data_IF_113902626353
#
_entry.id   IF_113902626353
#
_cell.length_a   1.000
_cell.length_b   1.000
_cell.length_c   1.000
_cell.angle_alpha   90.00
_cell.angle_beta   90.00
_cell.angle_gamma   90.00
#
_symmetry.space_group_name_H-M   'P 1'
#
loop_
_entity.id
_entity.type
_entity.pdbx_description
1 polymer ?
#
# COMPACT_ATOMS: atom_id res chain seq x y z
N UNK A 1 -1.43 1.61 -11.94
CA UNK A 1 -1.38 2.14 -10.66
C UNK A 1 -0.03 1.58 -10.32
N UNK A 2 0.06 2.83 -9.26
CA UNK A 2 1.41 2.91 -8.61
C UNK A 2 0.93 2.74 -6.96
N UNK A 3 1.38 1.61 -6.60
CA UNK A 3 1.08 1.87 -4.76
C UNK A 3 2.64 2.26 -3.57
N UNK A 4 2.45 3.38 -3.39
CA UNK A 4 3.62 2.78 -2.14
C UNK A 4 3.11 2.08 -0.79
N UNK A 5 3.69 0.92 -0.51
CA UNK A 5 3.56 0.22 0.65
C UNK A 5 4.47 0.81 1.83
N UNK A 6 3.68 1.67 3.00
CA UNK A 6 4.61 1.65 3.82
C UNK A 6 4.37 0.97 4.88
N UNK A 7 5.77 0.23 5.19
CA UNK A 7 5.51 -0.37 6.52
C UNK A 7 7.04 -0.32 7.77
N UNK A 8 7.05 -1.00 8.89
CA UNK A 8 7.11 -0.73 9.95
C UNK A 8 8.81 -1.33 9.75
N UNK A 9 9.32 -2.06 8.51
CA UNK A 9 9.94 -2.98 8.22
C UNK A 9 10.24 -4.00 7.91
N UNK A 10 10.41 -4.07 6.62
CA UNK A 10 10.26 -5.00 6.02
C UNK A 10 10.16 -6.59 5.57
N UNK A 11 10.75 -7.38 6.54
CA UNK A 11 10.93 -8.29 5.51
C UNK A 11 9.87 -9.30 5.11
N UNK A 12 8.59 -8.82 5.61
CA UNK A 12 7.34 -9.66 5.31
C UNK A 12 6.48 -8.97 4.20
N UNK A 13 7.10 -8.05 3.87
CA UNK A 13 6.11 -7.34 2.39
C UNK A 13 6.80 -7.48 1.38
N UNK A 14 7.44 -8.30 1.50
CA UNK A 14 8.33 -7.95 -0.24
C UNK A 14 7.45 -9.59 -0.23
N UNK A 15 6.98 -10.52 0.14
CA UNK A 15 6.20 -11.57 -0.26
C UNK A 15 4.38 -11.47 -0.17
N UNK A 16 4.23 -10.10 0.31
CA UNK A 16 2.91 -9.63 -0.03
C UNK A 16 3.17 -9.02 -1.43
N UNK A 17 4.05 -8.03 -1.89
CA UNK A 17 4.32 -7.29 -3.07
C UNK A 17 3.72 -8.32 -4.17
N UNK A 18 4.57 -9.51 -3.97
CA UNK A 18 5.02 -10.55 -5.07
C UNK A 18 3.37 -11.12 -5.55
N UNK A 19 2.76 -11.15 -4.23
CA UNK A 19 1.24 -11.73 -4.30
C UNK A 19 0.82 -11.30 -5.03
N UNK A 20 0.73 -9.33 -4.88
CA UNK A 20 -0.16 -8.44 -5.18
C UNK A 20 -0.06 -8.25 -6.89
N UNK A 21 1.07 -8.45 -7.24
CA UNK A 21 1.72 -7.81 -8.80
C UNK A 21 1.47 -9.35 -9.17
N UNK A 22 1.22 -10.63 -8.47
CA UNK A 22 0.70 -11.51 -9.48
C UNK A 22 -0.97 -11.65 -9.61
N UNK A 23 -1.77 -11.18 -8.42
CA UNK A 23 -2.92 -10.72 -8.34
C UNK A 23 -3.83 -10.15 -9.71
N UNK A 24 -2.90 -8.65 -9.57
CA UNK A 24 -3.33 -7.46 -10.62
C UNK A 24 -3.14 -8.20 -11.61
N UNK A 25 -2.12 -9.08 -12.31
CA UNK A 25 -1.62 -9.55 -13.55
C UNK A 25 -2.86 -10.60 -14.18
N UNK A 26 -2.80 -11.04 -13.21
CA UNK A 26 -4.33 -12.22 -13.51
C UNK A 26 -5.51 -11.54 -13.92
N UNK A 27 -5.73 -10.20 -13.18
CA UNK A 27 -7.18 -9.29 -13.26
C UNK A 27 -6.57 -8.33 -14.64
N UNK A 28 -5.88 -8.41 -15.33
CA UNK A 28 -5.19 -7.52 -16.37
C UNK A 28 -4.81 -6.50 -16.42
N UNK A 29 -4.43 -6.09 -15.25
CA UNK A 29 -4.30 -4.69 -14.72
C UNK A 29 -2.89 -4.80 -14.48
N UNK A 30 -1.79 -3.67 -14.12
CA UNK A 30 -0.57 -3.43 -13.94
C UNK A 30 -0.64 -2.72 -12.80
N UNK A 31 0.68 -3.26 -12.29
CA UNK A 31 0.80 -2.64 -10.93
C UNK A 31 2.25 -2.26 -10.99
N UNK A 32 2.43 -1.46 -10.72
CA UNK A 32 3.76 -0.97 -9.96
C UNK A 32 3.56 -0.73 -8.19
N UNK A 33 4.61 -1.22 -7.45
CA UNK A 33 4.50 -1.45 -6.12
C UNK A 33 6.08 -1.12 -5.68
N UNK A 34 5.89 -0.33 -4.17
CA UNK A 34 7.62 -0.65 -3.65
C UNK A 34 7.14 -0.16 -2.28
N UNK A 35 7.72 -1.07 -1.42
CA UNK A 35 7.81 -0.73 0.17
C UNK A 35 9.07 -0.01 0.74
N UNK A 36 8.32 1.07 1.93
CA UNK A 36 9.25 2.03 2.13
C UNK A 36 8.91 1.94 3.75
N UNK A 37 10.14 2.23 4.59
CA UNK A 37 9.58 2.93 5.71
C UNK A 37 9.06 3.94 5.99
N UNK A 38 8.60 4.29 7.16
CA UNK A 38 7.59 5.62 7.34
C UNK A 38 8.87 6.63 7.04
N UNK A 39 9.40 6.77 7.69
CA UNK A 39 10.66 7.96 7.44
C UNK A 39 11.28 8.18 5.99
N UNK A 40 10.93 7.25 4.76
CA UNK A 40 10.99 7.58 3.78
C UNK A 40 10.40 7.76 3.00
N UNK A 41 8.80 7.53 3.35
CA UNK A 41 7.13 7.76 2.94
C UNK A 41 7.60 9.52 2.11
N UNK A 42 8.23 10.01 2.39
CA UNK A 42 7.94 11.76 2.23
C UNK A 42 8.71 12.05 1.21
N UNK A 43 10.11 10.91 0.93
CA UNK A 43 10.95 11.83 -0.05
C UNK A 43 10.15 11.07 -1.57
N UNK A 44 9.58 10.21 -1.37
CA UNK A 44 9.30 8.89 -2.69
C UNK A 44 7.90 9.13 -3.11
N UNK A 45 7.18 9.74 -1.68
CA UNK A 45 5.07 9.19 -2.45
C UNK A 45 5.13 9.82 -3.69
N UNK A 46 6.00 11.20 -4.20
CA UNK A 46 5.38 11.80 -5.19
C UNK A 46 5.29 11.05 -6.54
N UNK A 47 6.10 9.55 -6.52
CA UNK A 47 5.96 8.71 -7.53
C UNK A 47 4.99 7.79 -7.88
N UNK A 48 4.06 7.85 -6.57
CA UNK A 48 3.10 6.80 -6.63
C UNK A 48 1.71 7.52 -6.57
N UNK A 49 0.52 7.17 -6.74
CA UNK A 49 -0.44 6.99 -6.80
C UNK A 49 -1.53 7.47 -5.77
N UNK A 50 -1.06 6.11 -4.78
CA UNK A 50 -1.70 5.98 -3.18
C UNK A 50 -1.22 5.21 -2.54
N UNK A 51 -1.45 5.23 -1.30
CA UNK A 51 0.05 4.53 -0.55
C UNK A 51 -1.03 3.72 0.63
N UNK A 52 -0.59 2.62 1.06
CA UNK A 52 -0.92 1.30 1.50
C UNK A 52 0.07 1.10 2.74
N UNK A 53 -0.57 1.50 3.97
CA UNK A 53 -0.15 1.11 5.10
C UNK A 53 -0.56 0.17 6.13
N UNK A 54 1.07 -0.91 6.70
CA UNK A 54 0.85 -1.75 6.89
C UNK A 54 0.07 -1.79 8.67
N UNK A 55 -0.29 -2.79 8.72
CA UNK A 55 -1.44 -2.91 10.47
C UNK A 55 -0.40 -2.65 11.83
N UNK A 56 0.34 -3.04 11.20
CA UNK A 56 1.68 -2.43 12.31
C UNK A 56 1.90 -1.02 12.93
N UNK A 57 2.38 0.04 11.96
CA UNK A 57 2.11 1.42 11.59
C UNK A 57 0.67 2.10 11.47
N UNK A 58 -0.47 1.29 11.85
CA UNK A 58 -1.52 2.48 11.17
C UNK A 58 -2.20 2.89 12.20
N UNK A 59 -1.18 3.51 13.47
CA UNK A 59 -1.31 4.71 14.50
C UNK A 59 -0.65 6.12 13.35
N UNK A 60 0.23 5.68 12.59
CA UNK A 60 0.81 6.56 11.68
C UNK A 60 -0.27 7.58 10.91
N UNK A 61 -1.17 6.93 9.93
CA UNK A 61 -2.18 7.04 9.01
C UNK A 61 -2.18 8.46 9.11
N UNK A 62 -2.58 8.84 10.07
CA UNK A 62 -2.99 10.44 9.71
C UNK A 62 -1.73 11.71 9.53
N UNK A 63 -0.71 10.92 10.00
CA UNK A 63 0.43 11.44 9.97
C UNK A 63 0.66 11.32 8.59
N UNK A 64 0.73 10.39 8.11
CA UNK A 64 1.03 9.84 6.42
C UNK A 64 0.56 10.73 6.10
N UNK A 65 -1.27 10.65 5.68
CA UNK A 65 -1.74 11.39 5.24
C UNK A 65 -1.62 13.22 4.90
N UNK A 66 -1.52 13.72 5.72
CA UNK A 66 -0.99 14.83 6.80
C UNK A 66 0.43 15.46 5.53
N UNK A 67 1.40 14.50 5.84
CA UNK A 67 2.50 14.42 4.99
C UNK A 67 2.55 14.71 3.72
N UNK A 68 2.06 13.90 3.11
CA UNK A 68 1.62 13.39 1.89
C UNK A 68 0.74 13.71 0.57
N UNK A 69 -0.54 14.57 1.12
CA UNK A 69 -1.88 14.98 0.48
C UNK A 69 -2.18 13.66 -0.05
N UNK A 70 -1.40 12.45 -0.35
CA UNK A 70 -1.98 11.23 -1.20
C UNK A 70 -3.41 10.42 -0.20
N UNK A 71 -3.84 9.89 -1.48
CA UNK A 71 -4.68 8.94 -0.47
C UNK A 71 -4.43 8.02 0.37
N UNK A 72 -4.79 7.23 1.36
CA UNK A 72 -3.60 6.60 2.15
C UNK A 72 -4.66 5.69 3.07
N UNK A 73 -4.71 4.89 3.34
CA UNK A 73 -5.24 3.55 4.36
C UNK A 73 -4.49 2.58 4.95
N UNK A 74 -5.23 2.01 5.71
CA UNK A 74 -4.26 0.94 6.66
C UNK A 74 -5.02 -0.22 6.14
N UNK A 75 -4.49 -0.90 5.56
CA UNK A 75 -4.36 -2.59 5.18
C UNK A 75 -4.92 -3.03 6.30
N UNK A 76 -6.12 -4.23 6.68
CA UNK A 76 -6.44 -4.15 7.52
C UNK A 76 -5.49 -5.89 8.17
N UNK A 77 -5.75 -5.74 9.39
CA UNK A 77 -4.65 -6.71 10.12
C UNK A 77 -4.59 -8.30 9.49
N UNK A 78 -6.26 -8.63 9.10
CA UNK A 78 -6.00 -10.21 8.49
C UNK A 78 -5.92 -10.05 7.18
N UNK A 79 -6.40 -9.30 6.62
CA UNK A 79 -6.28 -9.45 5.06
C UNK A 79 -4.50 -9.36 4.94
N UNK A 80 -3.87 -8.35 5.34
CA UNK A 80 -2.80 -8.14 5.65
C UNK A 80 -1.47 -9.71 5.63
N UNK A 81 -2.26 -10.41 6.57
CA UNK A 81 -1.86 -11.67 7.29
C UNK A 81 -2.10 -12.84 6.47
N UNK A 82 -2.93 -12.69 5.83
CA UNK A 82 -3.48 -13.97 4.88
C UNK A 82 -3.13 -13.78 3.08
N UNK A 83 -2.54 -12.79 3.68
CA UNK A 83 -2.36 -11.92 1.79
C UNK A 83 -3.62 -11.94 1.09
N UNK A 84 -4.69 -11.65 1.47
CA UNK A 84 -5.83 -11.60 0.68
C UNK A 84 -5.93 -10.27 -0.16
N UNK A 85 -5.34 -10.84 -1.45
CA UNK A 85 -5.14 -9.30 -1.94
C UNK A 85 -6.52 -9.69 -3.28
N UNK A 86 -7.39 -10.19 -3.43
CA UNK A 86 -8.68 -9.51 -3.51
C UNK A 86 -9.24 -8.37 -2.68
N UNK A 87 -9.32 -8.78 -1.19
CA UNK A 87 -10.03 -7.24 -0.48
C UNK A 87 -8.76 -6.12 -0.46
N UNK A 88 -7.65 -6.59 -0.60
CA UNK A 88 -6.23 -5.65 -0.47
C UNK A 88 -6.70 -4.99 -2.03
N UNK A 89 -7.03 -5.11 -3.32
CA UNK A 89 -6.80 -4.67 -4.49
C UNK A 89 -8.65 -3.71 -4.47
N UNK A 90 -9.86 -4.06 -3.58
CA UNK A 90 -10.55 -3.56 -3.25
C UNK A 90 -10.55 -2.13 -2.77
N UNK A 91 -9.61 -1.95 -1.51
CA UNK A 91 -8.97 -1.07 -0.66
C UNK A 91 -8.26 0.14 -1.92
N UNK A 92 -7.48 -0.83 -2.42
CA UNK A 92 -6.34 0.22 -3.37
C UNK A 92 -7.13 0.96 -4.49
N UNK A 93 -8.48 -0.17 -5.34
CA UNK A 93 -9.61 0.79 -6.05
C UNK A 93 -10.30 1.91 -5.31
N UNK A 94 -10.75 1.82 -4.08
CA UNK A 94 -11.33 2.31 -3.39
C UNK A 94 -10.28 4.18 -3.31
N UNK A 95 -8.67 4.09 -2.58
CA UNK A 95 -8.06 4.77 -2.78
C UNK A 95 -7.84 5.60 -4.09
N UNK A 96 -7.54 4.66 -5.00
CA UNK A 96 -7.57 5.37 -6.37
C UNK A 96 -8.54 6.15 -6.83
N UNK A 97 -9.53 5.85 -6.67
CA UNK A 97 -10.89 6.74 -7.20
C UNK A 97 -11.11 7.66 -6.52
N UNK A 98 -10.44 8.08 -5.52
CA UNK A 98 -10.24 9.51 -4.21
C UNK A 98 -9.13 10.50 -5.25
N UNK A 99 -8.55 10.18 -5.94
CA UNK A 99 -7.76 11.23 -7.40
C UNK A 99 -8.28 11.85 -7.98
#
# INVERSE_FOLDING_TARGET
MKILLVCAGGMSTGLLMNKMKAYWAQQGKELTIEAVGVEECDAVCANYDIIMVGPQIGYRLAQIKADTGKPCDTIPSFDYAIANCPNIMKLAEKLYAQL
#
